data_IF_012335699607
#
_entry.id   IF_012335699607
#
_cell.length_a   1.000
_cell.length_b   1.000
_cell.length_c   1.000
_cell.angle_alpha   90.00
_cell.angle_beta   90.00
_cell.angle_gamma   90.00
#
_symmetry.space_group_name_H-M   'P 1'
#
loop_
_entity.id
_entity.type
_entity.pdbx_description
1 polymer ?
#
# COMPACT_ATOMS: atom_id res chain seq x y z
N UNK A 1 17.38 22.30 -24.30
CA UNK A 1 16.17 21.06 -23.65
C UNK A 1 15.70 21.82 -22.04
N UNK A 2 14.32 22.27 -22.02
CA UNK A 2 13.31 22.41 -21.34
C UNK A 2 13.90 20.91 -20.79
N UNK A 3 13.58 20.89 -19.54
CA UNK A 3 13.65 19.96 -18.53
C UNK A 3 11.70 19.46 -18.89
N UNK A 4 11.62 18.15 -18.56
CA UNK A 4 10.22 17.87 -18.89
C UNK A 4 10.14 17.93 -17.62
N UNK A 5 8.40 18.01 -17.75
CA UNK A 5 7.22 18.14 -16.24
C UNK A 5 7.29 17.15 -15.74
N UNK A 6 8.43 17.08 -14.33
CA UNK A 6 8.08 16.24 -13.36
C UNK A 6 6.64 15.18 -13.44
N UNK A 7 6.50 13.84 -13.68
CA UNK A 7 5.40 13.66 -13.19
C UNK A 7 4.77 13.78 -11.82
N UNK A 8 3.77 14.17 -11.71
CA UNK A 8 2.80 14.10 -10.97
C UNK A 8 2.69 13.41 -9.81
N UNK A 9 3.22 13.84 -8.68
CA UNK A 9 3.11 12.85 -7.58
C UNK A 9 2.31 12.23 -6.89
N UNK A 10 0.95 12.56 -6.86
CA UNK A 10 -0.20 12.12 -6.90
C UNK A 10 -0.40 10.88 -8.24
N UNK A 11 0.28 11.04 -9.37
CA UNK A 11 0.15 9.82 -10.77
C UNK A 11 1.38 8.85 -10.12
N UNK A 12 2.72 9.14 -9.23
CA UNK A 12 3.52 8.69 -9.17
C UNK A 12 2.82 7.62 -8.02
N UNK A 13 1.93 8.30 -6.92
CA UNK A 13 1.61 7.40 -6.22
C UNK A 13 0.44 6.16 -6.66
N UNK A 14 -0.49 6.62 -7.02
CA UNK A 14 -1.49 6.22 -7.97
C UNK A 14 -0.74 4.69 -8.76
N UNK A 15 0.28 4.90 -9.35
CA UNK A 15 0.88 4.21 -10.70
C UNK A 15 1.86 2.69 -9.10
N UNK A 16 1.95 3.37 -7.98
CA UNK A 16 2.58 2.18 -7.35
C UNK A 16 1.24 0.92 -6.89
N UNK A 17 0.08 2.07 -6.71
CA UNK A 17 -1.04 0.85 -6.22
C UNK A 17 -1.03 0.20 -7.25
N UNK A 18 -1.29 0.27 -9.19
CA UNK A 18 -1.03 -0.51 -9.49
C UNK A 18 -0.63 -2.41 -9.71
N UNK A 19 0.51 -1.81 -9.35
CA UNK A 19 1.87 -2.95 -8.97
C UNK A 19 1.46 -3.73 -7.74
N UNK A 20 0.87 -2.96 -7.03
CA UNK A 20 0.46 -3.74 -5.31
C UNK A 20 -1.09 -4.18 -5.69
N UNK A 21 -1.83 -3.71 -6.24
CA UNK A 21 -3.46 -4.33 -6.85
C UNK A 21 -2.90 -5.43 -8.02
N UNK A 22 -2.15 -5.68 -9.17
CA UNK A 22 -1.68 -6.54 -9.52
C UNK A 22 -1.60 -7.70 -9.42
N UNK A 23 -0.52 -7.59 -7.89
CA UNK A 23 -0.06 -8.69 -6.98
C UNK A 23 -0.70 -9.03 -6.12
N UNK A 24 -2.04 -8.75 -5.70
CA UNK A 24 -2.84 -8.98 -4.75
C UNK A 24 -3.70 -9.73 -5.21
N UNK A 25 -4.47 -9.46 -6.99
CA UNK A 25 -5.25 -10.03 -7.67
C UNK A 25 -4.78 -11.39 -7.72
N UNK A 26 -3.51 -11.54 -7.90
CA UNK A 26 -2.94 -13.04 -8.53
C UNK A 26 -2.89 -13.83 -7.24
N UNK A 27 -2.18 -13.15 -5.80
CA UNK A 27 -2.67 -13.53 -4.82
C UNK A 27 -3.50 -14.03 -4.16
N UNK A 28 -5.33 -13.76 -4.39
CA UNK A 28 -6.09 -13.77 -3.85
C UNK A 28 -6.63 -15.04 -5.17
N UNK A 29 -6.27 -15.12 -6.48
CA UNK A 29 -6.66 -16.10 -7.01
C UNK A 29 -6.13 -17.45 -5.88
N UNK A 30 -4.73 -17.64 -6.12
CA UNK A 30 -4.19 -18.62 -5.72
C UNK A 30 -4.64 -19.07 -4.07
N UNK A 31 -5.11 -17.97 -3.32
CA UNK A 31 -5.85 -18.18 -1.88
C UNK A 31 -7.26 -18.70 -2.00
N UNK A 32 -8.24 -18.47 -3.40
CA UNK A 32 -9.21 -19.19 -3.83
C UNK A 32 -8.98 -20.51 -4.27
N UNK A 33 -7.81 -21.06 -4.70
CA UNK A 33 -7.51 -22.31 -5.54
C UNK A 33 -7.34 -23.14 -4.17
N UNK A 34 -6.33 -22.39 -2.97
CA UNK A 34 -6.09 -23.30 -1.70
C UNK A 34 -7.44 -23.68 -1.04
N UNK A 35 -8.23 -22.41 -0.83
CA UNK A 35 -9.66 -22.86 -0.26
C UNK A 35 -10.62 -23.77 -1.12
N UNK A 36 -9.87 -24.38 -2.25
CA UNK A 36 -10.84 -25.36 -2.70
C UNK A 36 -10.19 -26.52 -3.38
N UNK A 37 -9.06 -26.58 -2.08
CA UNK A 37 -7.99 -27.55 -1.89
C UNK A 37 -7.00 -27.89 -2.55
N UNK A 38 -6.46 -27.20 -3.27
CA UNK A 38 -5.15 -26.80 -4.39
C UNK A 38 -4.05 -26.34 -3.16
N UNK A 39 -3.64 -27.58 -2.79
CA UNK A 39 -2.67 -27.50 -2.10
C UNK A 39 -1.16 -27.08 -2.03
N UNK A 40 -0.55 -27.34 -3.26
CA UNK A 40 0.17 -27.28 -3.97
C UNK A 40 0.46 -25.73 -4.30
N UNK A 41 -0.28 -24.99 -4.58
CA UNK A 41 0.11 -23.78 -5.39
C UNK A 41 0.34 -22.79 -3.89
N UNK A 42 0.03 -23.40 -2.60
CA UNK A 42 0.34 -21.93 -1.37
C UNK A 42 2.05 -21.53 -1.75
N UNK A 43 2.72 -22.35 -2.12
CA UNK A 43 4.19 -22.38 -2.63
C UNK A 43 4.40 -21.45 -2.97
N UNK A 44 3.48 -20.78 -4.26
CA UNK A 44 3.51 -19.92 -5.25
C UNK A 44 3.46 -18.66 -4.79
N UNK A 45 2.51 -18.59 -3.46
CA UNK A 45 2.24 -17.62 -2.91
C UNK A 45 3.37 -17.16 -1.99
N UNK A 46 3.97 -17.40 -1.79
CA UNK A 46 5.23 -17.49 -0.69
C UNK A 46 5.95 -16.04 -1.56
N UNK A 47 6.70 -16.77 -2.66
CA UNK A 47 7.39 -15.75 -3.27
C UNK A 47 6.92 -14.46 -3.86
N UNK A 48 5.53 -14.36 -3.83
CA UNK A 48 4.84 -12.99 -4.24
C UNK A 48 4.32 -12.18 -2.92
N UNK A 49 4.19 -12.81 -1.40
CA UNK A 49 3.89 -12.10 -0.66
C UNK A 49 5.40 -11.95 -0.02
N UNK A 50 6.52 -11.97 -0.25
CA UNK A 50 8.18 -11.61 -0.51
C UNK A 50 7.86 -10.47 -1.53
N UNK A 51 7.58 -10.63 -2.68
CA UNK A 51 7.32 -9.05 -3.43
C UNK A 51 6.54 -8.23 -2.68
N UNK A 52 5.30 -8.43 -2.87
CA UNK A 52 4.37 -7.47 -2.56
C UNK A 52 4.77 -7.10 -1.02
N UNK A 53 5.73 -7.42 -0.12
CA UNK A 53 7.11 -6.61 1.16
C UNK A 53 7.39 -5.92 0.80
N UNK A 54 8.08 -5.87 -0.29
CA UNK A 54 9.11 -5.25 -0.89
C UNK A 54 8.28 -3.52 -1.53
N UNK A 55 7.25 -4.22 -2.27
CA UNK A 55 6.71 -3.01 -2.82
C UNK A 55 5.43 -2.06 -1.67
N UNK A 56 4.83 -2.57 -1.15
CA UNK A 56 4.28 -1.78 0.13
C UNK A 56 5.11 -1.43 0.81
N UNK A 57 6.50 -1.80 1.38
CA UNK A 57 7.44 -1.00 2.35
C UNK A 57 7.76 0.02 1.68
N UNK A 58 8.20 0.22 0.41
CA UNK A 58 8.73 1.30 -0.61
C UNK A 58 7.43 2.19 -0.43
N UNK A 59 6.31 1.97 -0.85
CA UNK A 59 5.15 2.91 -1.07
C UNK A 59 5.06 3.63 0.57
N UNK A 60 4.51 2.67 1.44
CA UNK A 60 4.46 3.24 2.35
C UNK A 60 5.51 4.50 2.98
N UNK A 61 6.95 3.97 2.92
CA UNK A 61 8.27 5.24 3.06
C UNK A 61 7.96 6.56 2.00
N UNK A 62 7.25 6.46 0.79
CA UNK A 62 7.13 7.03 0.18
C UNK A 62 6.14 8.36 0.77
N UNK A 63 5.19 7.30 1.42
CA UNK A 63 3.98 8.53 2.06
C UNK A 63 4.25 8.97 3.66
N UNK A 64 5.15 8.12 4.51
CA UNK A 64 5.44 8.45 5.50
C UNK A 64 6.34 9.62 5.87
N UNK A 65 7.43 9.29 4.64
CA UNK A 65 8.65 10.29 4.38
C UNK A 65 8.69 11.73 3.79
N UNK A 66 7.61 11.40 2.86
CA UNK A 66 7.07 12.43 1.85
C UNK A 66 5.91 13.29 2.22
N UNK A 67 4.40 12.19 1.66
CA UNK A 67 3.35 12.79 1.94
C UNK A 67 2.12 12.93 3.30
N UNK A 68 3.08 12.39 4.33
CA UNK A 68 2.49 12.64 5.83
C UNK A 68 3.14 14.16 6.27
N UNK A 69 4.13 14.11 5.97
CA UNK A 69 4.78 15.43 6.77
C UNK A 69 4.32 16.59 5.95
N UNK A 70 3.96 16.36 4.87
CA UNK A 70 3.58 17.71 3.59
C UNK A 70 1.46 17.68 4.16
N UNK A 71 1.32 16.85 4.42
CA UNK A 71 -0.17 17.03 4.83
C UNK A 71 -0.10 17.43 6.54
N UNK A 72 0.50 17.45 7.59
CA UNK A 72 0.95 17.67 8.67
C UNK A 72 1.17 19.07 8.43
N UNK A 73 2.03 19.73 7.90
CA UNK A 73 2.44 21.02 7.83
C UNK A 73 1.70 21.97 7.10
N UNK A 74 1.09 21.44 5.61
CA UNK A 74 0.42 22.26 4.72
C UNK A 74 -0.71 22.67 4.59
N UNK A 75 -1.18 21.19 5.13
CA UNK A 75 -2.79 21.19 5.25
C UNK A 75 -3.04 20.59 6.62
N UNK A 76 -3.03 21.23 7.69
CA UNK A 76 -3.34 20.88 9.14
C UNK A 76 -4.81 20.03 9.66
N UNK A 77 -5.55 20.30 8.60
CA UNK A 77 -6.87 20.03 8.86
C UNK A 77 -7.49 18.38 8.11
N UNK A 78 -6.41 17.54 7.80
CA UNK A 78 -6.43 16.78 7.21
C UNK A 78 -5.32 16.32 8.03
N UNK A 79 -4.55 16.29 8.98
CA UNK A 79 -3.26 15.54 9.83
C UNK A 79 -4.17 14.37 10.51
N UNK A 80 -5.38 14.28 11.00
CA UNK A 80 -6.44 13.08 11.46
C UNK A 80 -6.45 11.82 10.30
N UNK A 81 -6.80 12.21 9.05
CA UNK A 81 -6.00 11.32 7.81
C UNK A 81 -4.95 10.71 8.52
N UNK A 82 -3.62 11.23 8.05
CA UNK A 82 -2.21 10.62 8.33
C UNK A 82 -1.99 9.99 9.32
N UNK A 83 -2.89 10.08 10.76
CA UNK A 83 -2.62 9.31 11.71
C UNK A 83 -3.30 8.16 11.95
N UNK A 84 -4.30 7.84 11.25
CA UNK A 84 -5.14 6.70 10.72
C UNK A 84 -4.65 6.12 10.04
N UNK A 85 -4.02 6.67 8.59
CA UNK A 85 -2.70 5.62 7.77
C UNK A 85 -2.03 5.11 8.03
N UNK A 86 -0.89 5.64 8.95
CA UNK A 86 0.30 4.85 9.59
C UNK A 86 -0.17 3.73 10.03
N UNK A 87 -1.30 4.07 11.14
CA UNK A 87 -1.99 2.85 12.21
C UNK A 87 -2.50 1.87 11.14
N UNK A 88 -2.71 2.24 9.92
CA UNK A 88 -2.84 0.90 8.67
C UNK A 88 -1.71 0.48 8.13
N UNK A 89 -0.79 1.19 8.14
CA UNK A 89 0.86 0.49 7.44
C UNK A 89 0.73 -0.32 8.34
N UNK A 90 0.94 -0.25 9.71
CA UNK A 90 1.67 -0.78 10.56
C UNK A 90 0.66 -2.27 10.46
N UNK A 91 -0.79 -1.99 10.51
CA UNK A 91 -1.44 -3.25 10.56
C UNK A 91 -1.61 -4.10 9.27
N UNK A 92 -1.05 -3.44 8.11
CA UNK A 92 -0.72 -3.79 6.63
C UNK A 92 0.69 -5.02 6.97
N UNK A 93 1.24 -4.61 7.20
CA UNK A 93 2.84 -5.10 7.25
C UNK A 93 3.37 -6.04 8.57
N UNK A 94 2.13 -6.17 9.61
CA UNK A 94 1.83 -6.73 10.68
C UNK A 94 1.40 -8.12 9.67
N UNK A 95 -0.01 -7.72 9.22
CA UNK A 95 -0.68 -8.99 8.26
C UNK A 95 0.03 -9.50 7.77
N UNK A 96 1.19 -9.08 7.02
CA UNK A 96 1.90 -9.02 5.56
C UNK A 96 3.13 -10.19 5.91
N UNK A 97 3.55 -9.74 7.22
CA UNK A 97 4.49 -10.33 7.91
C UNK A 97 4.04 -11.66 8.71
N UNK A 98 2.85 -12.06 9.02
CA UNK A 98 1.94 -13.17 9.75
C UNK A 98 2.24 -14.35 8.43
N UNK A 99 1.40 -13.63 7.20
CA UNK A 99 1.49 -14.90 6.04
C UNK A 99 2.82 -15.63 5.59
N UNK A 100 3.49 -14.57 5.34
CA UNK A 100 5.46 -14.85 5.14
C UNK A 100 5.64 -16.15 6.42
N UNK A 101 5.56 -15.28 7.67
CA UNK A 101 6.15 -16.80 8.77
C UNK A 101 5.03 -18.14 8.46
N UNK A 102 3.61 -17.79 8.73
CA UNK A 102 2.71 -19.14 8.68
C UNK A 102 2.84 -20.11 7.47
N UNK A 103 3.20 -19.10 6.28
CA UNK A 103 3.84 -20.24 4.63
C UNK A 103 5.00 -20.87 5.17
N UNK A 104 5.86 -20.20 5.96
CA UNK A 104 7.63 -20.99 5.88
C UNK A 104 7.11 -21.77 7.49
N UNK A 105 6.49 -21.95 8.28
CA UNK A 105 6.09 -22.45 9.18
C UNK A 105 5.13 -23.97 8.79
N UNK A 106 4.44 -23.73 7.64
CA UNK A 106 3.84 -25.20 7.58
C UNK A 106 2.31 -24.86 7.95
N UNK A 107 2.01 -23.40 8.47
CA UNK A 107 0.52 -23.38 9.46
C UNK A 107 -0.77 -23.87 8.82
N UNK A 108 -1.69 -23.91 9.46
CA UNK A 108 -2.87 -24.67 9.02
C UNK A 108 -3.74 -23.58 8.46
N UNK A 109 -4.35 -24.03 7.18
CA UNK A 109 -4.46 -23.32 5.84
C UNK A 109 -5.89 -22.67 6.37
N UNK A 110 -6.33 -22.89 6.78
CA UNK A 110 -7.61 -22.03 7.16
C UNK A 110 -7.38 -20.97 8.40
N UNK A 111 -6.35 -21.31 9.03
CA UNK A 111 -5.38 -19.95 9.30
C UNK A 111 -5.13 -19.17 8.55
N UNK A 112 -4.03 -19.36 7.91
CA UNK A 112 -3.63 -18.39 6.49
C UNK A 112 -4.46 -17.86 5.66
N UNK A 113 -5.47 -18.38 5.25
CA UNK A 113 -6.49 -18.08 4.68
C UNK A 113 -7.72 -17.17 5.95
N UNK A 114 -7.66 -17.20 6.76
CA UNK A 114 -8.19 -16.16 7.55
C UNK A 114 -7.57 -14.68 7.91
N UNK A 115 -5.73 -15.47 7.99
CA UNK A 115 -4.93 -13.84 8.40
C UNK A 115 -4.87 -13.08 6.67
N UNK A 116 -5.03 -14.00 5.81
CA UNK A 116 -5.37 -13.47 4.42
C UNK A 116 -6.42 -12.65 3.84
N UNK A 117 -8.10 -13.30 4.60
CA UNK A 117 -8.81 -11.63 4.28
C UNK A 117 -8.59 -10.54 5.12
N UNK A 118 -8.44 -11.19 6.24
CA UNK A 118 -8.05 -9.68 6.82
C UNK A 118 -7.02 -8.75 6.23
N UNK A 119 -5.99 -8.92 5.86
CA UNK A 119 -4.61 -8.61 5.04
C UNK A 119 -5.29 -7.81 4.12
N UNK A 120 -6.04 -8.40 2.96
CA UNK A 120 -7.01 -8.27 1.59
C UNK A 120 -7.64 -7.21 2.03
N UNK A 121 -8.52 -7.13 3.27
CA UNK A 121 -9.76 -6.49 3.22
C UNK A 121 -8.92 -5.19 3.88
N UNK A 122 -8.24 -5.36 4.96
CA UNK A 122 -7.23 -3.88 5.23
C UNK A 122 -6.63 -3.27 4.66
N UNK A 123 -5.80 -4.01 3.58
CA UNK A 123 -5.48 -2.88 2.55
C UNK A 123 -6.36 -2.03 1.44
N UNK A 124 -7.52 -3.13 1.10
CA UNK A 124 -8.80 -2.34 0.28
C UNK A 124 -9.33 -1.27 1.23
N UNK A 125 -9.46 -0.85 2.28
CA UNK A 125 -10.04 -0.33 2.72
C UNK A 125 -8.52 1.33 2.98
N UNK A 126 -7.30 0.97 3.57
CA UNK A 126 -6.61 1.67 3.24
C UNK A 126 -5.96 2.31 2.05
N UNK A 127 -6.23 1.54 1.04
CA UNK A 127 -6.14 2.48 -0.70
C UNK A 127 -7.39 2.96 -0.66
N UNK A 128 -8.73 2.77 -0.55
CA UNK A 128 -9.81 3.90 -0.37
C UNK A 128 -9.59 5.35 0.23
N UNK A 129 -8.95 5.08 1.41
CA UNK A 129 -8.62 6.04 2.25
C UNK A 129 -7.68 6.92 1.64
N UNK A 130 -6.81 6.51 1.24
CA UNK A 130 -5.36 7.09 0.59
C UNK A 130 -6.34 8.33 -0.60
N UNK A 131 -7.39 7.69 -1.22
CA UNK A 131 -7.76 7.86 -2.60
C UNK A 131 -8.10 9.12 -2.11
N UNK A 132 -9.36 9.23 -1.19
CA UNK A 132 -9.99 10.03 -0.89
C UNK A 132 -8.88 11.29 -0.11
N UNK A 133 -7.93 11.23 0.83
CA UNK A 133 -6.96 11.85 0.83
C UNK A 133 -6.20 12.98 -0.06
N UNK A 134 -5.46 11.73 -0.74
CA UNK A 134 -4.97 12.91 -2.22
C UNK A 134 -5.99 13.14 -3.28
N UNK A 135 -7.48 12.90 -3.47
CA UNK A 135 -8.65 13.98 -3.90
C UNK A 135 -9.05 15.53 -3.11
N UNK A 136 -8.84 15.33 -1.72
CA UNK A 136 -9.34 16.32 -0.56
C UNK A 136 -7.47 17.01 -0.95
N UNK A 137 -6.67 16.44 -0.69
CA UNK A 137 -5.29 17.50 -0.99
C UNK A 137 -5.07 18.41 -2.58
N UNK A 138 -6.01 17.92 -3.88
CA UNK A 138 -5.85 17.93 -4.95
C UNK A 138 -6.93 19.16 -5.42
N UNK A 139 -8.24 19.20 -3.94
CA UNK A 139 -8.98 19.94 -4.01
C UNK A 139 -8.30 21.64 -2.96
N UNK A 140 -7.57 20.83 -2.18
CA UNK A 140 -7.44 22.23 -1.33
C UNK A 140 -5.64 22.88 -1.03
N UNK A 141 -4.78 22.12 -2.02
CA UNK A 141 -3.82 22.38 -2.50
C UNK A 141 -3.65 24.04 -3.41
N UNK A 142 -2.56 24.80 -3.32
CA UNK A 142 -2.59 25.62 -4.25
C UNK A 142 -1.44 24.41 -4.98
N UNK A 143 -1.04 25.24 -6.38
CA UNK A 143 -0.18 25.18 -7.68
C UNK A 143 1.45 24.60 -6.94
N UNK A 144 1.80 25.80 -6.40
CA UNK A 144 2.61 25.96 -5.26
C UNK A 144 3.40 24.88 -4.38
N UNK A 145 1.95 24.69 -3.72
CA UNK A 145 2.04 23.33 -2.52
C UNK A 145 2.17 21.83 -3.44
N UNK A 146 1.58 21.82 -4.27
CA UNK A 146 1.49 20.59 -5.23
C UNK A 146 3.11 20.26 -5.59
N UNK A 147 3.79 21.13 -6.30
CA UNK A 147 4.76 21.49 -7.32
C UNK A 147 6.04 20.57 -5.68
N UNK A 148 5.61 21.37 -4.65
CA UNK A 148 6.36 21.21 -3.26
C UNK A 148 6.41 19.98 -2.78
N UNK A 149 5.19 19.50 -2.96
CA UNK A 149 4.80 17.80 -2.80
C UNK A 149 5.26 16.96 -3.64
N UNK A 150 5.43 17.12 -4.87
CA UNK A 150 6.32 16.63 -6.41
C UNK A 150 8.19 16.31 -5.93
N UNK A 151 8.23 17.41 -5.21
CA UNK A 151 9.36 17.57 -5.25
C UNK A 151 10.29 16.14 -3.77
N UNK A 152 9.11 16.76 -2.95
CA UNK A 152 9.78 15.98 -1.54
C UNK A 152 9.07 14.19 -1.75
N UNK A 153 8.31 13.93 -2.72
CA UNK A 153 8.30 12.47 -3.00
C UNK A 153 9.08 12.03 -3.81
N UNK A 154 9.33 12.26 -4.67
CA UNK A 154 10.87 12.18 -5.65
C UNK A 154 11.93 12.15 -5.20
N UNK A 155 12.27 12.94 -4.08
CA UNK A 155 13.66 12.59 -3.13
C UNK A 155 13.97 11.22 -2.48
N UNK A 156 12.86 10.32 -2.98
CA UNK A 156 13.10 9.43 -2.08
C UNK A 156 13.01 8.00 -3.12
#
# INVERSE_FOLDING_TARGET
MQPMPAPDPVESLVHDHMAINQLLIELAKIMDQVRQGAKAEVLGAAGMLHELRELLFLHFAREEEGLFPFVTEVLPDLSWHVQSMAAAHDGICGGLSRLIHMLATDAEILSVLSVFDRFERAYGEHARAEAQLLQSIDRSASAEQRMKLADLVRGL
#
